data_IF_295596669096
#
_entry.id   IF_295596669096
#
_cell.length_a   1.000
_cell.length_b   1.000
_cell.length_c   1.000
_cell.angle_alpha   90.00
_cell.angle_beta   90.00
_cell.angle_gamma   90.00
#
_symmetry.space_group_name_H-M   'P 1'
#
loop_
_entity.id
_entity.type
_entity.pdbx_description
1 polymer ?
#
# COMPACT_ATOMS: atom_id res chain seq x y z
N UNK A 1 22.74 13.22 1.92
CA UNK A 1 21.43 11.98 2.12
C UNK A 1 20.75 12.52 3.21
N UNK A 2 19.25 14.04 2.84
CA UNK A 2 18.39 13.91 3.57
C UNK A 2 17.10 13.03 3.82
N UNK A 3 17.02 12.02 2.50
CA UNK A 3 15.84 11.23 2.41
C UNK A 3 15.64 10.02 3.50
N UNK A 4 16.16 9.22 3.86
CA UNK A 4 16.53 8.08 4.94
C UNK A 4 15.98 8.75 5.86
N UNK A 5 16.26 10.21 6.41
CA UNK A 5 15.83 10.89 7.50
C UNK A 5 14.66 11.54 7.41
N UNK A 6 13.96 11.63 6.99
CA UNK A 6 12.81 12.26 6.97
C UNK A 6 11.47 11.57 7.18
N UNK A 7 10.39 11.81 8.49
CA UNK A 7 9.83 10.73 9.20
C UNK A 7 8.82 10.69 8.21
N UNK A 8 8.14 11.65 7.83
CA UNK A 8 7.22 11.85 7.06
C UNK A 8 6.66 11.07 6.37
N UNK A 9 7.63 10.10 5.37
CA UNK A 9 7.64 9.33 4.41
C UNK A 9 7.89 7.68 4.53
N UNK A 10 7.23 7.46 5.88
CA UNK A 10 7.72 5.86 6.40
C UNK A 10 7.34 4.85 5.69
N UNK A 11 6.24 4.76 4.57
CA UNK A 11 5.37 4.08 3.89
C UNK A 11 6.60 4.01 2.57
N UNK A 12 7.08 5.33 2.02
CA UNK A 12 7.87 5.23 0.80
C UNK A 12 9.19 4.70 1.29
N UNK A 13 9.99 4.93 2.45
CA UNK A 13 10.93 4.82 2.90
C UNK A 13 11.27 3.32 2.80
N UNK A 14 9.74 2.17 2.99
CA UNK A 14 9.66 0.99 3.49
C UNK A 14 9.22 0.10 2.16
N UNK A 15 8.76 0.94 1.09
CA UNK A 15 8.10 0.19 -0.12
C UNK A 15 9.32 0.28 -1.16
N UNK A 16 10.28 1.74 -1.08
CA UNK A 16 10.79 1.62 -2.00
C UNK A 16 12.68 1.53 -1.67
N UNK A 17 12.94 1.68 -0.36
CA UNK A 17 14.00 1.27 -0.07
C UNK A 17 15.06 2.06 -0.85
N UNK A 18 15.78 1.68 -1.08
CA UNK A 18 17.04 2.30 -2.38
C UNK A 18 16.44 2.76 -3.64
N UNK A 19 17.26 2.90 -4.44
CA UNK A 19 17.22 3.22 -5.98
C UNK A 19 17.77 1.79 -6.95
N UNK A 20 16.55 1.41 -7.33
CA UNK A 20 16.23 -0.25 -8.09
C UNK A 20 16.00 0.09 -9.36
N UNK A 21 16.59 -0.18 -10.31
CA UNK A 21 16.12 0.12 -11.53
C UNK A 21 15.09 -1.23 -12.66
N UNK A 22 14.97 -2.18 -12.08
CA UNK A 22 13.50 -2.97 -12.52
C UNK A 22 12.39 -2.35 -11.59
N UNK A 23 12.30 -2.07 -10.34
CA UNK A 23 11.08 -1.39 -10.61
C UNK A 23 11.05 0.35 -11.30
N UNK A 24 12.01 1.33 -11.33
CA UNK A 24 11.93 2.35 -12.14
C UNK A 24 11.55 1.52 -13.27
N UNK A 25 11.78 0.90 -13.96
CA UNK A 25 11.81 0.21 -15.27
C UNK A 25 10.12 -0.04 -15.99
N UNK A 26 9.49 -0.73 -14.28
CA UNK A 26 8.27 -1.45 -14.28
C UNK A 26 7.31 0.36 -14.24
N UNK A 27 7.25 1.01 -13.61
CA UNK A 27 6.62 2.38 -12.93
C UNK A 27 6.59 3.00 -14.04
N UNK A 28 7.57 3.26 -14.83
CA UNK A 28 7.64 4.13 -16.42
C UNK A 28 7.11 3.48 -17.40
N UNK A 29 6.65 2.13 -17.12
CA UNK A 29 6.00 0.90 -18.42
C UNK A 29 4.17 1.57 -17.99
N UNK A 30 3.84 1.75 -17.14
CA UNK A 30 2.35 1.92 -16.53
C UNK A 30 1.85 3.06 -17.18
N UNK A 31 0.27 3.05 -17.46
CA UNK A 31 -0.41 3.65 -17.48
C UNK A 31 -0.63 4.65 -16.48
N UNK A 32 -0.94 5.95 -16.86
CA UNK A 32 -1.14 6.83 -16.12
C UNK A 32 -1.98 7.05 -14.50
N UNK A 33 -3.56 6.13 -15.05
CA UNK A 33 -4.14 5.21 -13.73
C UNK A 33 -3.64 4.48 -13.15
N UNK A 34 -3.06 3.19 -13.61
CA UNK A 34 -2.09 2.31 -12.84
C UNK A 34 -1.13 3.10 -12.26
N UNK A 35 0.08 4.18 -12.81
CA UNK A 35 0.90 4.80 -11.87
C UNK A 35 0.13 5.52 -11.06
N UNK A 36 -1.00 6.22 -10.76
CA UNK A 36 -1.47 6.83 -9.76
C UNK A 36 -1.79 5.79 -8.49
N UNK A 37 -2.28 5.04 -8.87
CA UNK A 37 -2.48 3.78 -7.95
C UNK A 37 -1.25 3.38 -7.26
N UNK A 38 -0.11 2.72 -8.21
CA UNK A 38 0.86 2.61 -7.81
C UNK A 38 1.90 3.36 -6.44
N UNK A 39 1.82 4.91 -7.29
CA UNK A 39 1.97 5.73 -6.63
C UNK A 39 1.60 5.72 -4.86
N UNK A 40 0.20 5.63 -4.90
CA UNK A 40 -0.45 5.55 -4.02
C UNK A 40 -0.26 4.68 -2.94
N UNK A 41 -0.51 3.22 -3.17
CA UNK A 41 0.32 2.77 -2.14
C UNK A 41 1.79 2.46 -1.68
N UNK A 42 2.74 2.69 -2.77
CA UNK A 42 4.05 3.10 -2.55
C UNK A 42 4.02 4.22 -1.00
N UNK A 43 3.51 5.02 -1.12
CA UNK A 43 4.07 6.44 -0.61
C UNK A 43 2.72 6.26 0.46
N UNK A 44 1.67 5.56 0.98
CA UNK A 44 0.88 5.20 1.59
C UNK A 44 -0.59 6.47 1.78
N UNK A 45 -0.51 7.22 0.26
CA UNK A 45 -1.88 8.10 -0.33
C UNK A 45 -2.21 7.36 -0.62
N UNK A 46 -3.24 6.02 -0.26
CA UNK A 46 -4.36 5.60 -0.90
C UNK A 46 -5.28 5.32 0.09
N UNK A 47 -6.33 4.72 -0.53
CA UNK A 47 -7.56 4.98 -0.06
C UNK A 47 -7.95 3.68 1.53
N UNK A 48 -7.13 3.96 1.85
CA UNK A 48 -6.97 2.91 3.47
C UNK A 48 -7.80 4.21 4.72
N UNK A 49 -7.75 3.78 5.38
CA UNK A 49 -8.45 4.44 6.36
C UNK A 49 -7.61 5.02 7.36
N UNK A 50 -6.06 4.89 7.55
CA UNK A 50 -4.96 6.01 8.08
C UNK A 50 -4.90 6.66 6.92
N UNK A 51 -5.26 7.00 5.90
CA UNK A 51 -4.67 7.83 5.30
C UNK A 51 -5.88 8.85 5.24
N UNK A 52 -7.23 8.38 4.61
CA UNK A 52 -8.63 8.80 5.07
C UNK A 52 -8.79 9.64 6.53
N UNK A 53 -8.16 9.26 7.48
CA UNK A 53 -8.56 10.31 8.63
C UNK A 53 -7.61 10.74 8.87
N UNK A 54 -6.20 11.13 8.45
CA UNK A 54 -5.01 12.14 8.29
C UNK A 54 -5.62 13.57 7.04
N UNK A 55 -6.77 12.87 6.46
CA UNK A 55 -7.65 13.85 5.83
C UNK A 55 -8.93 14.55 6.37
N UNK A 56 -8.84 13.47 7.43
CA UNK A 56 -10.40 14.56 8.20
C UNK A 56 -11.35 13.34 7.85
N UNK A 57 -11.47 12.66 6.91
CA UNK A 57 -12.50 11.83 5.98
C UNK A 57 -12.99 10.89 6.37
N UNK A 58 -12.46 9.92 7.69
CA UNK A 58 -12.88 9.16 8.81
C UNK A 58 -12.58 9.07 9.86
N UNK A 59 -13.10 8.90 10.99
CA UNK A 59 -12.87 9.37 12.35
C UNK A 59 -11.73 7.93 12.65
N UNK A 60 -12.13 6.78 12.10
CA UNK A 60 -11.31 5.44 12.40
C UNK A 60 -10.36 5.45 11.36
N UNK A 61 -9.16 4.92 12.39
CA UNK A 61 -7.73 4.69 11.28
C UNK A 61 -7.60 2.81 11.41
N UNK A 62 -8.50 2.30 12.34
CA UNK A 62 -8.06 1.02 12.16
C UNK A 62 -8.44 0.55 10.70
N UNK A 63 -7.88 -1.12 11.15
CA UNK A 63 -8.00 -1.87 9.43
C UNK A 63 -9.58 -2.31 9.41
N UNK A 64 -9.83 -2.29 8.34
CA UNK A 64 -11.62 -2.65 8.10
C UNK A 64 -11.41 -4.32 7.81
N UNK A 65 -11.03 -4.83 8.14
CA UNK A 65 -10.83 -6.22 7.85
C UNK A 65 -10.28 -6.76 9.48
N UNK A 66 -9.23 -6.62 10.02
CA UNK A 66 -9.57 -6.95 11.79
C UNK A 66 -9.25 -6.41 12.49
N UNK A 67 -9.59 -5.23 12.40
CA UNK A 67 -10.15 -4.27 13.38
C UNK A 67 -9.44 -3.52 14.38
N UNK A 68 -7.80 -4.64 14.58
CA UNK A 68 -7.15 -4.40 15.62
C UNK A 68 -6.18 -2.63 15.38
N UNK A 69 -5.46 -3.03 13.56
CA UNK A 69 -4.15 -1.92 14.21
C UNK A 69 -4.66 -1.05 12.68
N UNK A 70 -3.80 0.25 12.41
CA UNK A 70 -3.86 0.81 11.76
C UNK A 70 -4.18 0.68 10.30
N UNK A 71 -5.20 0.92 9.74
CA UNK A 71 -5.05 0.30 7.90
C UNK A 71 -4.01 1.23 6.87
N UNK A 72 -2.61 0.30 7.08
CA UNK A 72 -1.90 1.07 6.46
C UNK A 72 -1.33 0.08 5.11
N UNK A 73 -1.02 0.64 4.07
CA UNK A 73 0.05 -0.67 3.03
C UNK A 73 1.11 -1.42 3.56
N UNK A 74 1.02 -0.72 4.51
CA UNK A 74 2.73 -1.84 5.31
C UNK A 74 1.60 -2.86 5.94
N UNK A 75 0.33 -2.69 7.10
CA UNK A 75 -0.40 -3.30 7.81
C UNK A 75 -0.78 -4.27 6.99
N UNK A 76 -1.63 -3.94 5.91
CA UNK A 76 -2.09 -5.00 4.63
C UNK A 76 -1.35 -6.18 4.24
N UNK A 77 -0.09 -5.46 3.78
CA UNK A 77 0.50 -6.19 3.26
C UNK A 77 1.84 -7.66 4.22
N UNK A 78 1.92 -6.80 5.38
CA UNK A 78 2.96 -7.77 6.16
C UNK A 78 2.15 -7.93 7.39
N UNK A 79 1.04 -7.50 7.72
CA UNK A 79 0.92 -7.90 9.17
C UNK A 79 -1.17 -8.05 9.27
N UNK A 80 -1.72 -8.20 8.64
CA UNK A 80 -3.33 -8.45 8.64
C UNK A 80 -3.42 -9.79 8.72
N UNK A 81 -3.91 -9.98 9.70
CA UNK A 81 -4.10 -11.69 9.64
C UNK A 81 -5.21 -11.93 8.73
N UNK A 82 -6.32 -11.22 8.22
CA UNK A 82 -7.67 -11.53 7.47
C UNK A 82 -6.85 -11.73 6.01
N UNK A 83 -5.34 -10.90 5.78
CA UNK A 83 -4.79 -11.13 4.21
C UNK A 83 -3.96 -12.54 4.30
N UNK A 84 -3.71 -12.80 5.41
CA UNK A 84 -2.71 -14.14 5.10
C UNK A 84 -2.97 -15.18 4.35
N UNK A 85 -4.22 -15.78 3.78
CA UNK A 85 -4.62 -16.58 3.04
C UNK A 85 -4.04 -15.87 1.33
N UNK A 86 -4.59 -14.56 1.03
CA UNK A 86 -4.41 -14.03 -0.27
C UNK A 86 -2.61 -13.70 -0.22
N UNK A 87 -2.18 -13.88 0.58
CA UNK A 87 -0.48 -13.15 0.65
C UNK A 87 0.01 -14.50 0.29
N UNK A 88 -0.58 -15.94 0.89
CA UNK A 88 0.50 -16.38 0.43
C UNK A 88 -0.13 -17.07 -1.48
N UNK A 89 -1.26 -16.96 -1.34
CA UNK A 89 -1.72 -17.03 -2.94
C UNK A 89 -0.51 -16.56 -3.85
N UNK A 90 -0.83 -14.96 -3.88
CA UNK A 90 -0.14 -13.92 -4.37
C UNK A 90 1.34 -13.86 -4.01
N UNK A 91 2.14 -13.84 -3.06
CA UNK A 91 3.53 -13.27 -2.56
C UNK A 91 3.88 -14.46 -2.08
N UNK A 92 3.28 -15.93 -2.02
CA UNK A 92 4.43 -17.25 -1.66
C UNK A 92 4.31 -16.92 0.06
N UNK A 93 3.94 -16.21 0.47
CA UNK A 93 4.38 -16.37 2.26
C UNK A 93 2.51 -15.80 2.79
N UNK A 94 2.59 -16.61 4.30
CA UNK A 94 1.42 -16.11 4.83
C UNK A 94 1.53 -14.34 5.69
N UNK A 95 3.11 -14.59 6.05
CA UNK A 95 3.66 -13.01 6.99
C UNK A 95 4.78 -12.85 6.17
N UNK A 96 5.11 -11.14 6.33
CA UNK A 96 6.50 -11.20 5.37
C UNK A 96 6.78 -10.35 6.60
N UNK A 97 8.08 -9.96 6.35
CA UNK A 97 9.18 -9.27 7.39
C UNK A 97 9.25 -8.06 6.24
N UNK A 98 8.88 -6.29 7.04
CA UNK A 98 8.87 -5.06 6.22
C UNK A 98 10.18 -4.96 5.52
N UNK A 99 10.94 -5.85 6.69
CA UNK A 99 12.61 -5.63 5.64
C UNK A 99 12.51 -6.51 4.72
N UNK A 100 12.16 -7.03 3.82
CA UNK A 100 12.45 -8.09 2.57
C UNK A 100 11.10 -7.31 1.42
N UNK A 101 10.67 -6.61 1.80
CA UNK A 101 9.63 -5.46 0.80
C UNK A 101 10.01 -5.79 0.02
N UNK A 102 11.57 -4.88 -0.25
CA UNK A 102 12.43 -4.37 -0.91
C UNK A 102 12.78 -5.72 -2.25
N UNK A 103 12.74 -6.70 -1.70
CA UNK A 103 12.81 -7.75 -2.35
C UNK A 103 12.21 -8.58 -3.04
N UNK A 104 10.97 -7.97 -2.92
CA UNK A 104 9.50 -8.67 -3.51
C UNK A 104 9.51 -7.82 -4.39
N UNK A 105 9.06 -8.61 -5.66
CA UNK A 105 8.66 -7.78 -6.98
C UNK A 105 7.63 -6.80 -6.90
N UNK A 106 7.56 -5.32 -7.33
CA UNK A 106 6.96 -4.58 -7.14
C UNK A 106 5.41 -5.20 -7.91
N UNK A 107 6.01 -5.22 -9.03
CA UNK A 107 4.61 -6.04 -10.11
C UNK A 107 4.06 -7.27 -9.23
N UNK A 108 4.10 -7.96 -8.31
CA UNK A 108 3.40 -8.56 -7.26
C UNK A 108 2.91 -8.25 -6.40
N UNK A 109 3.62 -6.83 -5.63
CA UNK A 109 3.29 -6.01 -4.27
C UNK A 109 1.96 -5.62 -5.43
N UNK A 110 2.01 -4.85 -6.36
CA UNK A 110 0.86 -3.90 -6.71
C UNK A 110 -0.17 -4.99 -7.27
N UNK A 111 -0.10 -6.02 -7.80
CA UNK A 111 -1.12 -7.69 -7.76
C UNK A 111 -1.90 -7.60 -6.56
N UNK A 112 -1.06 -7.64 -5.97
CA UNK A 112 -1.81 -7.92 -4.56
C UNK A 112 -3.12 -7.01 -4.12
N UNK A 113 -2.42 -5.72 -4.15
CA UNK A 113 -3.25 -4.71 -3.53
C UNK A 113 -4.45 -4.31 -4.79
N UNK A 114 -4.42 -4.92 -6.06
CA UNK A 114 -5.49 -4.82 -7.32
C UNK A 114 -6.28 -5.71 -6.92
N UNK A 115 -6.50 -7.01 -6.51
CA UNK A 115 -7.21 -8.40 -6.26
C UNK A 115 -7.60 -8.41 -4.61
N UNK A 116 -6.93 -7.47 -3.83
CA UNK A 116 -7.56 -7.26 -2.21
C UNK A 116 -8.32 -6.70 -2.18
N UNK A 117 -9.24 -5.84 -3.18
CA UNK A 117 -10.53 -4.76 -2.58
C UNK A 117 -10.06 -3.81 -1.79
N UNK A 118 -8.42 -3.56 -1.25
CA UNK A 118 -7.13 -2.71 -0.74
C UNK A 118 -8.13 -1.14 -1.62
N UNK A 119 -8.59 -0.92 -2.78
CA UNK A 119 -9.11 0.27 -3.49
C UNK A 119 -10.60 -0.05 -3.44
N UNK A 120 -11.47 0.49 -2.71
CA UNK A 120 -12.64 1.03 -2.95
C UNK A 120 -14.05 -0.11 -2.85
N UNK A 121 -14.37 -0.51 -1.93
CA UNK A 121 -16.12 -1.17 -1.87
C UNK A 121 -16.86 0.07 -2.43
N UNK A 122 -18.09 -0.26 -3.28
CA UNK A 122 -18.45 0.43 -4.39
C UNK A 122 -19.32 1.94 -3.40
N UNK A 123 -19.14 1.70 -2.32
CA UNK A 123 -19.64 2.80 -1.04
C UNK A 123 -18.75 3.94 -1.09
N UNK A 124 -17.49 4.12 -1.70
CA UNK A 124 -16.84 5.40 -1.73
C UNK A 124 -16.75 5.74 -2.91
N UNK A 125 -17.91 5.96 -3.95
CA UNK A 125 -18.07 6.47 -4.99
C UNK A 125 -18.46 7.95 -4.65
N UNK A 126 -19.44 8.07 -3.53
CA UNK A 126 -19.43 9.86 -3.63
C UNK A 126 -17.99 10.50 -3.11
N UNK A 127 -16.87 10.42 -3.09
CA UNK A 127 -15.71 10.73 -2.58
C UNK A 127 -14.99 11.26 -3.59
N UNK A 128 -15.15 10.83 -4.98
CA UNK A 128 -14.75 11.01 -6.19
C UNK A 128 -14.08 12.78 -6.38
N UNK A 129 -14.53 13.29 -5.88
CA UNK A 129 -14.56 14.81 -6.09
C UNK A 129 -13.58 15.69 -5.32
N UNK A 130 -12.60 15.05 -4.33
CA UNK A 130 -12.22 16.02 -3.55
C UNK A 130 -10.85 15.21 -2.97
N UNK A 131 -10.13 14.57 -4.02
CA UNK A 131 -8.68 13.95 -3.78
C UNK A 131 -8.29 13.41 -5.29
#
# INVERSE_FOLDING_TARGET
MAWHREPKARQAHIFMGHWDRERTSYLIKLNRGALRKAIGVLAGHCKLRRHLHLLGLKKDKRCRKCEQEEETPLHILCFCPMETGKRNQILGSHFLDPKNIVSISLRAILHFFREGGGFCRRDDANYLRKV
#
